data_IF_073540359448
#
_entry.id   IF_073540359448
#
_cell.length_a   1.000
_cell.length_b   1.000
_cell.length_c   1.000
_cell.angle_alpha   90.00
_cell.angle_beta   90.00
_cell.angle_gamma   90.00
#
_symmetry.space_group_name_H-M   'P 1'
#
loop_
_entity.id
_entity.type
_entity.pdbx_description
1 polymer ?
#
# COMPACT_ATOMS: atom_id res chain seq x y z
N UNK A 1 12.57 -17.03 20.84
CA UNK A 1 11.71 -16.65 20.59
C UNK A 1 11.35 -15.84 19.08
N UNK A 2 10.79 -16.51 17.74
CA UNK A 2 10.68 -16.48 16.71
C UNK A 2 9.96 -14.56 16.67
N UNK A 3 11.23 -13.59 16.10
CA UNK A 3 10.53 -12.42 16.53
C UNK A 3 10.09 -12.10 15.85
N UNK A 4 8.23 -10.99 16.03
CA UNK A 4 7.98 -10.44 15.37
C UNK A 4 8.07 -9.79 13.90
N UNK A 5 7.77 -10.08 12.37
CA UNK A 5 7.85 -9.50 11.53
C UNK A 5 6.77 -7.87 11.55
N UNK A 6 8.03 -7.07 11.19
CA UNK A 6 7.23 -5.31 11.09
C UNK A 6 7.68 -5.02 9.46
N UNK A 7 6.93 -4.89 8.74
CA UNK A 7 6.61 -3.83 7.43
C UNK A 7 6.04 -2.62 7.30
N UNK A 8 6.68 -1.76 6.54
CA UNK A 8 5.49 -0.87 6.22
C UNK A 8 5.34 -0.92 4.87
N UNK A 9 4.21 -0.66 4.82
CA UNK A 9 3.25 -0.95 3.42
C UNK A 9 2.99 0.66 3.06
N UNK A 10 3.46 1.64 2.44
CA UNK A 10 2.89 2.59 1.66
C UNK A 10 2.60 2.26 0.09
N UNK A 11 1.31 2.70 0.42
CA UNK A 11 0.43 2.56 -0.77
C UNK A 11 0.13 3.66 -1.74
N UNK A 12 0.89 3.88 -2.92
CA UNK A 12 0.49 4.92 -3.56
C UNK A 12 -0.32 4.69 -4.52
N UNK A 13 -1.16 5.73 -4.78
CA UNK A 13 -2.09 6.02 -5.83
C UNK A 13 -2.31 6.60 -6.99
N UNK A 14 -2.54 5.79 -8.23
CA UNK A 14 -1.87 7.29 -9.25
C UNK A 14 -3.47 8.58 -9.21
N UNK A 15 -2.77 9.83 -9.03
CA UNK A 15 -3.84 11.00 -9.36
C UNK A 15 -4.39 9.83 -10.79
N UNK A 16 -5.63 9.95 -11.00
CA UNK A 16 -6.24 9.71 -12.53
C UNK A 16 -5.43 10.59 -13.15
N UNK A 17 -4.45 10.58 -14.34
CA UNK A 17 -4.24 11.41 -14.98
C UNK A 17 -5.28 12.64 -15.68
N UNK A 18 -4.74 13.62 -15.20
CA UNK A 18 -5.88 14.53 -16.02
C UNK A 18 -6.06 14.34 -17.43
N UNK A 19 -7.30 14.16 -17.93
CA UNK A 19 -7.50 13.55 -19.19
C UNK A 19 -6.86 15.07 -20.48
N UNK A 20 -5.97 14.31 -21.01
CA UNK A 20 -5.41 15.55 -22.53
C UNK A 20 -6.69 16.18 -22.49
N UNK A 21 -6.70 17.28 -22.43
CA UNK A 21 -7.49 18.65 -23.05
C UNK A 21 -6.79 19.96 -23.31
N UNK A 22 -6.75 19.32 -24.87
CA UNK A 22 -6.59 20.97 -25.66
C UNK A 22 -7.86 21.95 -25.10
N UNK A 23 -7.71 23.40 -24.74
CA UNK A 23 -8.88 24.00 -24.97
C UNK A 23 -10.04 24.22 -25.74
N UNK A 24 -10.99 24.45 -25.36
CA UNK A 24 -12.20 25.46 -26.06
C UNK A 24 -12.15 26.28 -24.46
N UNK A 25 -12.27 27.54 -25.50
CA UNK A 25 -12.34 28.90 -24.53
C UNK A 25 -14.13 28.94 -23.57
N UNK A 26 -13.58 29.72 -22.75
CA UNK A 26 -14.48 30.43 -21.91
C UNK A 26 -14.86 29.66 -20.68
N UNK A 27 -14.69 30.42 -19.50
CA UNK A 27 -15.19 30.06 -18.23
C UNK A 27 -16.55 31.23 -17.85
N UNK A 28 -17.19 30.76 -16.94
CA UNK A 28 -16.46 30.45 -15.57
C UNK A 28 -17.82 29.76 -15.16
N UNK A 29 -18.01 28.38 -14.08
CA UNK A 29 -18.56 27.88 -12.92
C UNK A 29 -18.01 27.41 -11.97
N UNK A 30 -18.15 27.53 -10.59
CA UNK A 30 -17.21 26.64 -9.86
C UNK A 30 -17.91 25.32 -9.78
N UNK A 31 -16.48 24.38 -9.00
CA UNK A 31 -17.16 22.77 -8.29
C UNK A 31 -15.37 22.68 -8.24
N UNK A 32 -15.21 22.66 -7.61
CA UNK A 32 -13.76 22.25 -7.21
C UNK A 32 -14.01 20.58 -7.11
N UNK A 33 -13.74 19.55 -7.68
CA UNK A 33 -13.62 18.48 -7.90
C UNK A 33 -13.26 17.75 -6.48
N UNK A 34 -14.86 17.31 -6.18
CA UNK A 34 -13.94 16.78 -4.68
C UNK A 34 -13.29 15.57 -4.48
N UNK A 35 -11.77 15.77 -4.80
CA UNK A 35 -11.10 14.36 -4.41
C UNK A 35 -11.69 13.46 -3.40
N UNK A 36 -11.59 12.09 -4.51
CA UNK A 36 -12.82 11.05 -3.81
C UNK A 36 -12.22 10.42 -1.71
N UNK A 37 -13.23 10.61 -1.06
CA UNK A 37 -12.94 10.04 0.31
C UNK A 37 -11.60 9.10 0.37
N UNK A 38 -10.78 9.82 1.40
CA UNK A 38 -9.58 9.09 1.78
C UNK A 38 -10.46 7.96 3.12
N UNK A 39 -10.22 6.51 1.97
CA UNK A 39 -10.96 5.34 2.87
C UNK A 39 -10.02 5.19 4.11
N UNK A 40 -9.16 5.26 4.13
CA UNK A 40 -8.67 5.28 5.74
C UNK A 40 -8.19 6.38 6.74
N UNK A 41 -8.60 6.23 7.78
CA UNK A 41 -7.90 7.66 8.64
C UNK A 41 -6.61 7.54 9.87
N UNK A 42 -5.83 8.22 9.85
CA UNK A 42 -4.64 8.14 10.55
C UNK A 42 -4.87 7.86 11.81
N UNK A 43 -3.87 6.63 12.23
CA UNK A 43 -4.32 6.01 13.74
C UNK A 43 -5.39 4.57 13.68
N UNK A 44 -6.35 4.56 12.71
CA UNK A 44 -7.27 3.60 12.22
C UNK A 44 -5.89 2.20 12.22
N UNK A 45 -6.60 1.45 12.72
CA UNK A 45 -5.86 -0.04 13.13
C UNK A 45 -6.72 -1.74 13.19
N UNK A 46 -6.86 -2.36 13.15
CA UNK A 46 -7.21 -3.77 13.21
C UNK A 46 -6.61 -4.78 13.40
N UNK A 47 -6.92 -5.98 14.32
CA UNK A 47 -6.40 -7.02 14.57
C UNK A 47 -6.72 -8.49 13.66
N UNK A 48 -5.72 -8.97 13.31
CA UNK A 48 -6.57 -9.93 12.02
C UNK A 48 -5.75 -11.40 12.56
N UNK A 49 -5.93 -12.74 12.10
CA UNK A 49 -5.40 -13.95 12.48
C UNK A 49 -3.88 -13.93 11.85
N UNK A 50 -3.31 -13.51 11.38
CA UNK A 50 -1.78 -13.47 10.49
C UNK A 50 -1.16 -12.15 11.17
N UNK A 51 -1.76 -11.14 12.57
CA UNK A 51 -1.43 -10.23 12.54
C UNK A 51 -1.86 -8.84 13.18
N UNK A 52 -1.52 -7.98 12.32
CA UNK A 52 -1.68 -6.71 13.06
C UNK A 52 -1.72 -5.64 11.75
N UNK A 53 -2.49 -4.41 10.94
CA UNK A 53 -2.31 -3.18 10.34
C UNK A 53 -2.65 -2.24 11.25
N UNK A 54 -2.12 -1.39 10.47
CA UNK A 54 -2.28 0.79 11.10
C UNK A 54 -1.89 1.52 10.20
N UNK A 55 -2.42 2.88 9.88
CA UNK A 55 -2.83 3.55 9.43
C UNK A 55 -1.96 4.92 9.94
N UNK A 56 -0.57 4.82 9.27
CA UNK A 56 0.60 5.75 10.11
C UNK A 56 0.37 7.20 9.57
N UNK A 57 0.19 7.71 8.48
CA UNK A 57 -0.11 8.45 7.91
C UNK A 57 -1.31 7.91 6.26
N UNK A 58 -1.33 9.33 6.11
CA UNK A 58 -2.26 9.06 4.71
C UNK A 58 -3.24 10.69 4.13
N UNK A 59 -3.05 10.85 2.66
CA UNK A 59 -2.87 11.91 1.65
C UNK A 59 -3.84 11.66 1.12
N UNK A 60 -3.61 12.87 -0.29
CA UNK A 60 -4.41 12.79 -1.59
C UNK A 60 -3.28 11.78 -2.64
N UNK A 61 -3.93 10.67 -3.01
CA UNK A 61 -2.93 9.91 -3.85
C UNK A 61 -1.85 8.70 -2.47
N UNK A 62 -2.42 8.82 -1.65
CA UNK A 62 -1.48 8.11 -0.36
C UNK A 62 -1.91 7.12 0.49
N UNK A 63 -1.17 6.24 1.14
CA UNK A 63 -1.82 6.01 2.55
C UNK A 63 -0.90 5.16 2.88
N UNK A 64 -0.06 5.44 3.74
CA UNK A 64 1.20 4.65 4.44
C UNK A 64 0.67 3.53 5.83
N UNK A 65 0.60 2.57 5.67
CA UNK A 65 0.25 1.38 6.55
C UNK A 65 1.68 0.70 7.37
N UNK A 66 1.47 0.55 8.70
CA UNK A 66 2.34 -0.86 9.70
C UNK A 66 1.67 -1.52 9.54
N UNK A 67 2.48 -2.89 8.70
CA UNK A 67 1.73 -4.16 8.76
C UNK A 67 3.14 -5.12 10.25
N UNK A 68 2.07 -5.92 10.79
CA UNK A 68 3.27 -6.24 12.16
C UNK A 68 2.14 -8.00 11.72
N UNK A 69 3.17 -8.85 10.93
CA UNK A 69 3.40 -10.06 10.64
C UNK A 69 3.73 -11.25 11.44
N UNK A 70 2.50 -11.73 12.39
CA UNK A 70 3.05 -12.94 13.25
C UNK A 70 3.76 -13.93 13.03
N UNK A 71 5.10 -14.75 13.18
CA UNK A 71 5.46 -15.84 12.24
C UNK A 71 4.62 -17.11 11.97
N UNK A 72 4.33 -17.45 11.29
CA UNK A 72 3.43 -18.39 10.48
C UNK A 72 1.89 -17.49 10.44
N UNK A 73 2.32 -16.23 10.22
CA UNK A 73 0.83 -15.40 9.54
C UNK A 73 0.98 -14.99 8.31
N UNK A 74 0.21 -14.80 7.33
CA UNK A 74 0.07 -14.93 6.13
C UNK A 74 -1.11 -14.14 5.22
N UNK A 75 -0.41 -12.67 4.85
CA UNK A 75 -1.73 -12.05 4.14
C UNK A 75 -2.24 -12.69 2.84
N UNK A 76 -4.08 -12.55 2.75
CA UNK A 76 -4.36 -12.97 1.12
C UNK A 76 -3.17 -12.84 0.18
N UNK A 77 -3.49 -13.55 -0.56
CA UNK A 77 -2.91 -12.76 -2.07
C UNK A 77 -3.86 -11.58 -2.82
N UNK A 78 -3.03 -10.69 -3.01
CA UNK A 78 -3.56 -9.71 -3.39
C UNK A 78 -3.27 -9.42 -4.81
N UNK A 79 -3.84 -8.70 -5.50
CA UNK A 79 -3.98 -8.58 -6.93
C UNK A 79 -4.92 -6.31 -7.17
N UNK A 80 -3.86 -5.41 -7.47
CA UNK A 80 -4.18 -4.35 -7.59
C UNK A 80 -4.22 -3.30 -8.61
N UNK A 81 -5.55 -2.83 -9.32
CA UNK A 81 -5.15 -2.23 -10.47
C UNK A 81 -5.52 -0.81 -10.46
N UNK A 82 -5.49 -0.47 -9.61
CA UNK A 82 -5.27 1.24 -8.88
C UNK A 82 -4.48 1.62 -8.03
N UNK A 83 -3.10 1.05 -7.79
CA UNK A 83 -2.18 1.43 -6.98
C UNK A 83 -1.37 0.60 -6.72
N UNK A 84 0.05 1.29 -6.62
CA UNK A 84 1.36 -0.13 -6.73
C UNK A 84 1.72 0.59 -5.13
N UNK A 85 2.60 -0.58 -4.54
CA UNK A 85 3.15 -0.38 -3.41
C UNK A 85 4.28 -0.42 -3.35
N UNK A 86 5.32 0.12 -2.04
CA UNK A 86 6.50 -0.08 -1.59
C UNK A 86 6.56 -0.46 -0.63
N UNK A 87 7.04 -1.38 -0.24
CA UNK A 87 6.88 -1.92 1.22
C UNK A 87 8.49 -2.46 1.70
N UNK A 88 8.92 -1.64 2.76
CA UNK A 88 10.14 -1.67 3.21
C UNK A 88 9.90 -2.65 4.48
N UNK A 89 10.65 -3.88 5.41
CA UNK A 89 11.14 -4.68 6.28
C UNK A 89 11.81 -3.71 7.31
N UNK A 90 10.96 -3.55 8.05
CA UNK A 90 11.38 -2.35 9.65
C UNK A 90 11.98 -3.47 10.33
N UNK A 91 11.87 -4.75 10.49
CA UNK A 91 12.36 -5.89 11.78
C UNK A 91 11.96 -7.04 11.15
N UNK A 92 12.45 -7.91 11.42
CA UNK A 92 12.76 -9.50 11.30
C UNK A 92 12.75 -9.56 9.89
N UNK A 93 12.55 -11.07 9.27
CA UNK A 93 12.72 -11.66 7.64
C UNK A 93 11.45 -11.68 7.19
N UNK A 94 11.23 -11.26 6.00
CA UNK A 94 9.58 -11.50 5.74
C UNK A 94 9.88 -12.55 4.24
N UNK A 95 8.85 -13.09 3.54
CA UNK A 95 9.13 -13.87 2.35
C UNK A 95 7.86 -12.90 1.61
N UNK A 96 8.34 -12.36 0.60
CA UNK A 96 7.35 -11.84 -0.55
C UNK A 96 7.30 -12.44 -1.33
N UNK A 97 6.07 -12.69 -1.91
CA UNK A 97 5.46 -13.15 -3.09
C UNK A 97 5.23 -11.89 -3.98
N UNK A 98 6.07 -11.96 -5.28
CA UNK A 98 5.60 -10.63 -6.22
C UNK A 98 5.67 -11.20 -7.64
N UNK A 99 4.56 -11.25 -7.80
CA UNK A 99 4.25 -11.95 -9.60
C UNK A 99 4.55 -13.84 -9.06
N UNK A 100 5.62 -14.24 -9.76
CA UNK A 100 5.72 -15.30 -10.02
C UNK A 100 7.09 -15.92 -9.30
N UNK A 101 7.81 -14.75 -8.30
CA UNK A 101 8.51 -14.29 -7.99
C UNK A 101 7.95 -14.91 -6.61
N UNK A 102 9.33 -15.21 -5.35
CA UNK A 102 9.45 -15.55 -4.21
C UNK A 102 10.54 -14.60 -3.54
N UNK A 103 10.39 -13.60 -3.00
CA UNK A 103 11.92 -12.75 -1.84
C UNK A 103 11.73 -13.46 -0.60
N UNK A 104 13.45 -13.75 -0.54
CA UNK A 104 13.16 -13.46 1.18
C UNK A 104 13.77 -12.05 1.37
N UNK A 105 13.27 -11.39 2.30
CA UNK A 105 13.55 -9.75 2.58
C UNK A 105 14.45 -9.76 3.83
N UNK A 106 15.55 -9.80 4.78
CA UNK A 106 15.38 -9.33 5.80
C UNK A 106 15.20 -7.36 6.06
N UNK A 107 15.85 -7.47 7.08
CA UNK A 107 15.42 -5.51 7.83
C UNK A 107 16.10 -4.65 7.09
N UNK A 108 15.36 -3.68 6.50
CA UNK A 108 16.02 -2.61 6.20
C UNK A 108 16.31 -2.60 4.22
N UNK A 109 15.89 -4.35 3.60
CA UNK A 109 15.40 -4.32 2.44
C UNK A 109 13.74 -4.12 2.12
N UNK A 110 14.04 -3.63 0.67
CA UNK A 110 12.58 -2.70 0.10
C UNK A 110 11.83 -3.77 -0.68
N UNK A 111 10.42 -3.93 -1.07
CA UNK A 111 10.33 -4.24 -2.52
C UNK A 111 8.74 -3.13 -3.38
N UNK A 112 9.34 -3.14 -4.45
CA UNK A 112 8.32 -1.90 -5.08
C UNK A 112 7.60 -3.24 -5.74
N UNK A 113 5.98 -3.09 -5.52
CA UNK A 113 4.66 -3.87 -5.86
C UNK A 113 4.13 -3.11 -6.77
N UNK A 114 4.29 -3.13 -8.87
CA UNK A 114 3.86 -2.77 -9.66
C UNK A 114 2.35 -2.65 -9.31
N UNK A 115 1.53 -2.10 -10.22
CA UNK A 115 0.32 -2.69 -10.91
C UNK A 115 -0.13 -3.74 -11.46
N UNK A 116 -1.20 -4.46 -11.09
CA UNK A 116 -1.44 -5.53 -11.91
C UNK A 116 -0.47 -6.61 -11.65
N UNK A 117 0.42 -6.61 -10.41
CA UNK A 117 1.23 -7.50 -10.09
C UNK A 117 0.61 -8.46 -8.71
N UNK A 118 0.32 -9.41 -8.61
CA UNK A 118 -0.30 -10.44 -7.80
C UNK A 118 0.96 -10.45 -6.76
N UNK A 119 0.96 -10.23 -5.55
CA UNK A 119 1.90 -9.94 -4.36
C UNK A 119 1.34 -10.60 -3.21
N UNK A 120 2.03 -10.76 -1.86
CA UNK A 120 1.50 -11.23 -0.55
C UNK A 120 3.21 -10.98 0.27
N UNK A 121 2.65 -10.69 1.26
CA UNK A 121 3.92 -11.09 2.94
C UNK A 121 3.11 -12.41 3.77
N UNK A 122 4.32 -12.95 4.11
CA UNK A 122 4.68 -13.65 5.14
C UNK A 122 5.63 -13.91 6.20
#
# INVERSE_FOLDING_TARGET
MPECRRARKAKVHRPMAPADRSPPSSSPRGGTRKMSEVLYHRGEADDRPWGRWEVLDTGPGFCVKRLTVQPGGKLSLQLHHHRAEHWVIVAGTAHVTRGEEVLELGQDAHVYLPLGIKHRIE
#
